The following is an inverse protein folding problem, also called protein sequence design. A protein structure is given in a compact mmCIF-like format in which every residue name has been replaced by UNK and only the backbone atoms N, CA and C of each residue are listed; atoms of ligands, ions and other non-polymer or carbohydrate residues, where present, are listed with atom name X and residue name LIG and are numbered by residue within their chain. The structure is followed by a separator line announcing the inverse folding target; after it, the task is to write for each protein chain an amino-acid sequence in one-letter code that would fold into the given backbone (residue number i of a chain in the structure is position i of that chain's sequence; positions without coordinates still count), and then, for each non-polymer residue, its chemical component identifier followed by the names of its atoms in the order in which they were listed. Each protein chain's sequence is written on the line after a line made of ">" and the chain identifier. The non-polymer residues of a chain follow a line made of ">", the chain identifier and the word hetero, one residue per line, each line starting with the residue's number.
data_IF_562718686903
#
_entry.id   IF_562718686903
#
_cell.length_a   1.000
_cell.length_b   1.000
_cell.length_c   1.000
_cell.angle_alpha   90.00
_cell.angle_beta   90.00
_cell.angle_gamma   90.00
#
_symmetry.space_group_name_H-M   'P 1'
#
loop_
_entity.id
_entity.type
_entity.pdbx_description
1 polymer ?
#
# COMPACT_ATOMS: atom_id res chain seq x y z
N UNK A 1 19.29 -4.16 -27.11
CA UNK A 1 20.41 -5.49 -26.28
C UNK A 1 18.83 -6.61 -25.80
N UNK A 2 17.81 -5.73 -24.86
CA UNK A 2 16.72 -6.35 -24.33
C UNK A 2 15.98 -7.50 -25.77
N UNK A 3 15.68 -7.22 -26.71
CA UNK A 3 14.69 -7.77 -27.41
C UNK A 3 15.73 -9.51 -27.61
N UNK A 4 17.14 -9.48 -27.76
CA UNK A 4 17.49 -10.80 -28.27
C UNK A 4 17.31 -11.61 -27.10
N UNK A 5 17.38 -10.54 -26.04
CA UNK A 5 16.95 -11.73 -24.44
C UNK A 5 15.64 -12.33 -24.24
N UNK A 6 14.85 -11.21 -24.70
CA UNK A 6 13.33 -11.69 -24.55
C UNK A 6 12.85 -12.57 -25.60
N UNK A 7 13.58 -12.71 -26.65
CA UNK A 7 13.44 -14.20 -27.79
C UNK A 7 13.96 -15.52 -27.38
N UNK A 8 14.99 -15.30 -26.14
CA UNK A 8 15.47 -17.02 -25.98
C UNK A 8 14.86 -17.07 -24.48
N UNK A 9 13.98 -16.03 -23.98
CA UNK A 9 13.32 -16.30 -22.89
C UNK A 9 11.28 -16.21 -23.13
N UNK A 10 11.01 -15.91 -24.60
CA UNK A 10 10.17 -16.05 -24.83
C UNK A 10 8.74 -17.29 -25.13
N UNK A 11 9.83 -18.88 -25.44
CA UNK A 11 9.61 -19.93 -25.12
C UNK A 11 9.41 -20.47 -24.03
N UNK A 12 9.84 -20.13 -23.01
CA UNK A 12 9.78 -20.26 -22.12
C UNK A 12 8.52 -19.94 -21.11
N UNK A 13 8.30 -18.77 -21.12
CA UNK A 13 7.26 -18.20 -20.60
C UNK A 13 5.76 -18.24 -21.55
N UNK A 14 6.00 -19.15 -22.50
CA UNK A 14 4.69 -19.64 -23.32
C UNK A 14 4.44 -21.65 -22.58
N UNK A 15 5.22 -22.01 -21.66
CA UNK A 15 5.19 -22.49 -20.94
C UNK A 15 4.76 -22.53 -19.73
N UNK A 16 4.52 -21.51 -19.18
CA UNK A 16 4.65 -21.27 -17.80
C UNK A 16 2.92 -21.19 -17.52
N UNK A 17 2.23 -22.01 -16.51
CA UNK A 17 0.80 -22.31 -15.94
C UNK A 17 0.27 -20.95 -16.18
N UNK A 18 -1.09 -20.37 -17.27
CA UNK A 18 -1.40 -18.98 -16.59
C UNK A 18 -2.17 -19.19 -15.29
N UNK A 19 -1.75 -18.67 -14.50
CA UNK A 19 -2.18 -18.01 -13.48
C UNK A 19 -2.96 -17.31 -13.50
N UNK A 20 -4.61 -17.45 -13.28
CA UNK A 20 -5.86 -16.95 -13.08
C UNK A 20 -5.73 -16.00 -12.50
N UNK A 21 -5.55 -14.35 -12.92
CA UNK A 21 -5.59 -13.26 -12.44
C UNK A 21 -6.52 -13.25 -11.23
N UNK A 22 -5.74 -13.95 -9.75
CA UNK A 22 -6.42 -13.67 -8.40
C UNK A 22 -7.06 -12.64 -8.36
N UNK A 23 -8.82 -12.57 -8.45
CA UNK A 23 -9.10 -11.63 -8.13
C UNK A 23 -9.55 -11.50 -6.41
N UNK A 24 -8.43 -11.38 -6.03
CA UNK A 24 -7.80 -10.98 -4.79
C UNK A 24 -7.59 -9.33 -4.83
N UNK A 25 -7.87 -8.49 -4.39
CA UNK A 25 -8.49 -7.23 -4.80
C UNK A 25 -7.68 -6.95 -2.90
N UNK A 26 -6.21 -6.69 -3.27
CA UNK A 26 -5.63 -6.46 -1.72
C UNK A 26 -5.92 -4.98 -1.41
N UNK A 27 -6.16 -5.30 -0.26
CA UNK A 27 -7.16 -4.51 0.70
C UNK A 27 -5.64 -3.66 0.70
N UNK A 28 -4.44 -4.08 1.36
CA UNK A 28 -2.88 -2.58 1.56
C UNK A 28 -2.14 -2.52 0.75
N UNK A 29 -1.40 -1.79 0.40
CA UNK A 29 -0.26 -1.11 -0.55
C UNK A 29 0.50 -2.06 -0.08
N UNK A 30 1.55 -2.75 -1.20
CA UNK A 30 2.55 -3.30 -0.78
C UNK A 30 3.41 -2.95 -0.05
N UNK A 31 3.85 -3.89 0.48
CA UNK A 31 5.05 -3.69 1.77
C UNK A 31 5.99 -2.79 0.78
N UNK A 32 6.70 -1.73 1.26
CA UNK A 32 7.59 -1.03 0.33
C UNK A 32 8.96 -1.73 0.69
N UNK A 33 9.79 -2.00 -0.73
CA UNK A 33 11.22 -2.78 -0.98
C UNK A 33 12.11 -1.61 0.37
N UNK A 34 12.94 -2.37 0.83
CA UNK A 34 14.27 -1.82 2.02
C UNK A 34 14.63 -0.81 1.18
N UNK A 35 15.16 -0.87 0.31
CA UNK A 35 16.04 -0.14 -0.83
C UNK A 35 14.92 1.22 -1.05
N UNK A 36 13.44 1.28 -1.36
CA UNK A 36 12.79 2.18 -1.68
C UNK A 36 12.76 2.87 -0.29
N UNK A 37 12.31 1.98 1.02
CA UNK A 37 12.35 2.98 2.31
C UNK A 37 13.88 3.83 2.37
N UNK A 38 14.87 3.25 2.33
CA UNK A 38 16.09 3.64 2.30
C UNK A 38 16.20 4.84 1.32
N UNK A 39 15.74 5.04 0.48
CA UNK A 39 15.65 5.93 -1.03
C UNK A 39 15.09 7.09 -0.33
N UNK A 40 13.58 6.77 0.08
CA UNK A 40 12.98 7.98 0.69
C UNK A 40 12.91 8.45 1.99
N UNK A 41 13.90 7.41 2.94
CA UNK A 41 14.64 8.25 4.09
C UNK A 41 15.52 9.20 3.57
N UNK A 42 16.59 8.89 2.44
CA UNK A 42 17.36 10.21 2.24
C UNK A 42 17.31 11.15 1.59
N UNK A 43 16.07 11.36 0.57
CA UNK A 43 15.14 11.95 0.06
C UNK A 43 14.67 12.58 1.16
N UNK A 44 13.97 12.28 2.72
CA UNK A 44 13.59 13.08 3.54
C UNK A 44 14.52 14.36 4.01
N UNK A 45 15.96 13.11 4.66
CA UNK A 45 16.67 14.43 4.83
C UNK A 45 17.73 15.38 3.96
N UNK A 46 17.84 14.67 3.13
CA UNK A 46 17.64 16.24 1.89
C UNK A 46 16.90 17.76 2.33
N UNK A 47 15.47 17.39 2.13
CA UNK A 47 14.80 18.47 2.37
C UNK A 47 14.53 19.09 4.13
N UNK A 48 14.77 18.10 5.58
CA UNK A 48 15.37 18.51 6.28
C UNK A 48 16.77 19.12 6.99
N UNK A 49 17.63 19.20 5.63
CA UNK A 49 19.03 19.62 5.95
C UNK A 49 18.63 21.30 4.90
N UNK A 50 17.95 20.94 4.46
CA UNK A 50 17.86 22.17 3.12
C UNK A 50 16.72 23.11 4.21
N UNK A 51 15.79 22.95 4.77
CA UNK A 51 14.90 23.21 5.62
C UNK A 51 16.06 23.97 7.09
N UNK A 52 16.54 23.34 7.94
CA UNK A 52 17.68 23.64 8.68
C UNK A 52 18.30 24.67 8.08
N UNK A 53 19.41 24.80 7.14
CA UNK A 53 19.95 25.74 6.49
C UNK A 53 18.95 26.94 5.93
N UNK A 54 17.86 27.23 5.61
CA UNK A 54 17.24 28.19 5.65
C UNK A 54 17.11 29.05 6.81
N UNK A 55 17.10 27.90 7.86
CA UNK A 55 16.56 28.27 9.40
C UNK A 55 17.37 29.30 9.69
N UNK A 56 18.52 28.81 9.59
CA UNK A 56 19.81 29.10 10.18
C UNK A 56 20.36 30.44 9.34
N UNK A 57 20.03 30.32 8.40
CA UNK A 57 20.33 32.04 7.77
C UNK A 57 19.35 32.96 7.83
N UNK A 58 17.88 32.67 8.05
CA UNK A 58 17.08 33.56 8.41
C UNK A 58 17.49 33.84 9.82
N UNK A 59 18.29 32.87 10.36
CA UNK A 59 17.96 33.60 12.21
C UNK A 59 18.98 34.32 12.32
N UNK A 60 20.53 34.26 11.44
CA UNK A 60 21.20 35.24 11.01
C UNK A 60 21.08 36.48 10.12
N UNK A 61 19.77 36.99 10.17
CA UNK A 61 18.94 38.16 9.66
C UNK A 61 19.13 37.96 8.20
N UNK A 62 19.82 37.30 7.23
CA UNK A 62 19.45 37.51 5.56
C UNK A 62 18.14 37.04 5.37
N UNK A 63 18.10 38.57 4.21
CA UNK A 63 16.88 38.51 3.67
C UNK A 63 16.13 37.22 3.03
N UNK A 64 15.09 36.65 2.63
CA UNK A 64 14.77 35.77 2.43
C UNK A 64 14.96 35.71 0.62
N UNK A 65 15.11 36.90 0.05
CA UNK A 65 15.89 37.12 -1.52
C UNK A 65 17.07 36.52 -1.65
N UNK A 66 18.21 36.63 -1.01
CA UNK A 66 19.23 36.23 -0.23
C UNK A 66 19.30 34.88 -0.09
N UNK A 67 18.91 34.56 0.61
CA UNK A 67 18.64 33.14 1.13
C UNK A 67 18.09 31.75 -0.29
N UNK A 68 17.13 32.87 -0.87
CA UNK A 68 16.36 32.18 -2.27
C UNK A 68 17.51 31.83 -3.25
N UNK A 69 18.67 32.99 -3.59
CA UNK A 69 19.81 33.06 -4.36
C UNK A 69 21.23 32.04 -4.22
N UNK A 70 21.08 31.66 -2.67
CA UNK A 70 22.42 31.18 -2.28
C UNK A 70 21.80 29.57 -1.99
N UNK A 71 20.27 29.25 -1.49
CA UNK A 71 19.90 28.02 -1.49
C UNK A 71 19.54 27.61 -2.74
N UNK A 72 19.07 28.23 -3.71
CA UNK A 72 18.54 27.83 -5.18
C UNK A 72 17.02 27.48 -4.80
N UNK A 73 16.30 27.42 -3.71
CA UNK A 73 14.90 26.90 -3.38
C UNK A 73 13.84 28.00 -3.95
N UNK A 74 12.63 27.52 -4.35
CA UNK A 74 11.95 28.59 -4.55
C UNK A 74 11.47 29.31 -3.60
N UNK A 75 11.30 31.03 -4.07
CA UNK A 75 10.96 31.41 -3.23
C UNK A 75 9.40 31.20 -1.99
N UNK A 76 8.74 30.55 -2.52
CA UNK A 76 7.50 30.12 -1.33
C UNK A 76 8.16 29.06 -0.26
N UNK A 77 8.68 28.37 -1.13
CA UNK A 77 9.68 27.45 -0.05
C UNK A 77 10.72 28.26 0.99
N UNK A 78 11.36 29.06 0.43
CA UNK A 78 12.02 29.21 1.68
C UNK A 78 11.02 30.43 2.50
N UNK A 79 9.94 31.11 2.06
CA UNK A 79 9.25 32.11 2.91
C UNK A 79 8.88 30.74 4.27
N UNK A 80 8.00 29.63 3.36
CA UNK A 80 7.37 28.33 4.30
C UNK A 80 8.50 28.21 5.32
N UNK A 81 10.04 27.96 4.97
CA UNK A 81 10.63 27.39 5.55
C UNK A 81 11.35 28.47 6.87
N UNK A 82 11.75 29.69 6.66
CA UNK A 82 11.74 31.08 7.79
C UNK A 82 10.79 30.94 8.77
N UNK A 83 9.26 30.94 8.26
CA UNK A 83 8.64 31.37 9.21
C UNK A 83 7.96 29.72 9.59
N UNK A 84 8.19 28.42 9.56
CA UNK A 84 7.17 27.66 10.01
C UNK A 84 8.00 27.01 11.63
N UNK A 85 7.68 27.10 12.33
CA UNK A 85 8.07 26.31 13.97
C UNK A 85 8.57 24.92 14.00
N UNK A 86 8.71 23.81 12.77
CA UNK A 86 8.73 22.96 12.54
C UNK A 86 8.95 22.08 11.24
N UNK A 87 9.88 21.66 11.00
CA UNK A 87 9.99 21.09 9.41
C UNK A 87 8.31 20.98 9.23
N UNK A 88 7.95 20.93 7.98
CA UNK A 88 6.56 21.04 7.26
C UNK A 88 6.45 19.71 6.51
N UNK A 89 6.34 18.63 7.49
CA UNK A 89 6.28 17.37 6.73
C UNK A 89 4.86 17.52 5.81
N UNK A 90 5.33 17.25 4.47
CA UNK A 90 4.45 16.47 4.04
C UNK A 90 3.71 15.32 4.45
N UNK A 91 2.72 15.29 5.55
CA UNK A 91 2.52 13.98 6.43
C UNK A 91 1.61 13.18 5.62
N UNK A 92 1.92 12.01 5.79
CA UNK A 92 1.26 11.18 5.43
C UNK A 92 0.05 11.34 5.48
N UNK A 93 -1.21 11.37 5.29
CA UNK A 93 -2.44 11.93 5.29
C UNK A 93 -2.91 10.98 6.64
N UNK A 94 -3.19 10.91 7.95
CA UNK A 94 -3.75 9.71 8.49
C UNK A 94 -4.87 9.52 7.99
N UNK A 95 -5.00 8.18 7.89
CA UNK A 95 -6.24 7.39 7.81
C UNK A 95 -7.81 7.98 8.51
N UNK A 96 -8.32 8.51 8.16
CA UNK A 96 -9.60 9.11 8.35
C UNK A 96 -10.27 8.10 9.29
N UNK A 97 -10.86 8.45 10.42
CA UNK A 97 -11.14 7.85 11.56
C UNK A 97 -12.41 6.63 10.52
N UNK A 98 -12.07 5.18 10.85
CA UNK A 98 -13.30 4.98 10.15
C UNK A 98 -14.68 4.69 11.07
N UNK A 99 -15.82 3.91 10.71
CA UNK A 99 -17.15 3.96 11.09
C UNK A 99 -16.84 2.93 11.88
N UNK A 100 -16.21 1.98 11.97
CA UNK A 100 -15.67 0.68 13.17
C UNK A 100 -15.04 1.41 14.27
N UNK A 101 -14.03 2.81 14.27
CA UNK A 101 -13.75 3.28 15.51
C UNK A 101 -13.91 3.10 16.72
N UNK A 102 -15.58 3.95 16.78
CA UNK A 102 -16.04 3.98 17.84
C UNK A 102 -16.53 2.41 18.71
N UNK A 103 -16.42 1.50 18.07
CA UNK A 103 -16.93 0.27 18.07
C UNK A 103 -15.61 -0.72 18.32
N UNK A 104 -13.94 -0.20 18.38
CA UNK A 104 -13.51 -1.04 18.18
C UNK A 104 -13.09 -2.08 19.88
N UNK A 105 -13.51 -1.09 20.79
CA UNK A 105 -13.76 -1.36 22.63
C UNK A 105 -14.22 -2.84 22.33
N UNK A 106 -15.55 -3.13 22.07
CA UNK A 106 -16.17 -4.25 21.71
C UNK A 106 -15.81 -5.41 21.18
N UNK A 107 -15.02 -4.82 19.88
CA UNK A 107 -14.23 -5.93 19.10
C UNK A 107 -13.29 -6.39 19.73
N UNK A 108 -12.41 -5.62 20.21
CA UNK A 108 -11.21 -6.01 20.92
C UNK A 108 -11.48 -6.69 22.03
N UNK A 109 -12.36 -6.44 23.03
CA UNK A 109 -12.99 -7.64 24.12
C UNK A 109 -13.15 -8.83 23.94
N UNK A 110 -14.00 -9.11 22.90
CA UNK A 110 -14.53 -10.43 22.15
C UNK A 110 -13.37 -11.01 21.25
N UNK A 111 -12.41 -10.43 20.87
CA UNK A 111 -11.18 -11.02 20.39
C UNK A 111 -10.31 -11.81 21.03
N UNK A 112 -10.23 -11.24 22.66
CA UNK A 112 -9.50 -11.39 23.74
C UNK A 112 -10.04 -12.94 24.30
N UNK A 113 -11.28 -12.43 24.36
CA UNK A 113 -12.40 -13.89 24.56
C UNK A 113 -12.27 -14.95 23.89
N UNK A 114 -11.56 -14.95 22.43
CA UNK A 114 -11.22 -15.85 21.67
C UNK A 114 -12.39 -15.95 20.64
N UNK A 115 -13.02 -14.66 20.58
CA UNK A 115 -14.47 -14.75 18.99
C UNK A 115 -13.87 -14.43 18.02
N UNK A 116 -13.32 -15.49 16.65
CA UNK A 116 -13.04 -15.20 15.95
C UNK A 116 -13.91 -15.25 14.30
N UNK A 117 -15.61 -15.44 15.12
CA UNK A 117 -16.99 -15.48 14.07
C UNK A 117 -17.49 -14.13 13.94
N UNK A 118 -16.94 -12.94 13.04
CA UNK A 118 -16.95 -12.20 12.06
C UNK A 118 -18.56 -11.89 12.26
N UNK A 119 -19.29 -12.61 11.61
CA UNK A 119 -20.99 -12.31 11.62
C UNK A 119 -20.94 -12.27 13.21
N UNK A 120 -21.08 -13.11 14.03
CA UNK A 120 -21.42 -12.75 15.18
C UNK A 120 -21.05 -11.40 15.44
N UNK A 121 -19.72 -10.86 15.72
CA UNK A 121 -19.45 -9.65 15.74
C UNK A 121 -20.47 -8.24 15.35
N UNK A 122 -20.73 -8.75 14.01
CA UNK A 122 -21.22 -7.64 13.31
C UNK A 122 -22.87 -7.40 13.82
N UNK A 123 -23.48 -9.36 14.30
CA UNK A 123 -24.59 -8.51 14.72
C UNK A 123 -24.90 -8.33 16.03
N UNK A 124 -24.25 -8.53 16.77
CA UNK A 124 -23.61 -7.99 18.43
C UNK A 124 -23.34 -6.35 18.00
N UNK A 125 -22.65 -6.07 16.96
CA UNK A 125 -22.10 -4.64 16.73
C UNK A 125 -23.70 -3.66 16.09
N UNK A 126 -24.47 -4.08 15.31
CA UNK A 126 -25.82 -3.92 15.12
C UNK A 126 -26.56 -3.27 16.30
N UNK A 127 -26.47 -4.56 17.48
CA UNK A 127 -27.29 -4.40 18.08
C UNK A 127 -26.79 -2.99 19.27
N UNK A 128 -25.89 -2.65 19.22
CA UNK A 128 -25.33 -1.42 19.62
C UNK A 128 -25.29 -0.31 18.72
N UNK A 129 -25.91 -0.04 17.73
CA UNK A 129 -26.04 0.71 16.77
C UNK A 129 -25.10 0.72 15.34
N UNK A 130 -24.58 0.04 15.27
CA UNK A 130 -23.19 0.08 14.15
C UNK A 130 -24.16 -0.10 13.20
N UNK A 131 -24.11 1.07 11.93
CA UNK A 131 -24.54 1.19 10.65
C UNK A 131 -24.05 0.68 9.35
N UNK A 132 -22.58 0.34 9.72
CA UNK A 132 -22.01 -0.43 8.89
C UNK A 132 -21.94 -1.78 8.34
N UNK A 133 -21.48 -2.54 7.24
CA UNK A 133 -21.63 -3.75 6.73
C UNK A 133 -21.12 -4.66 7.65
N UNK A 134 -21.33 -6.33 7.32
CA UNK A 134 -20.49 -7.62 7.95
C UNK A 134 -19.04 -7.20 7.42
N UNK A 135 -18.83 -7.14 5.57
CA UNK A 135 -17.77 -6.67 5.11
C UNK A 135 -16.47 -5.84 5.50
N UNK A 136 -16.88 -5.18 6.53
CA UNK A 136 -16.01 -4.22 7.48
C UNK A 136 -15.71 -4.50 8.44
N UNK A 137 -16.35 -5.85 9.45
CA UNK A 137 -15.96 -6.72 10.09
C UNK A 137 -14.95 -7.73 9.80
N UNK A 138 -15.31 -8.22 9.08
CA UNK A 138 -15.12 -9.38 7.98
C UNK A 138 -13.26 -8.87 8.07
N UNK A 139 -13.25 -7.82 7.30
CA UNK A 139 -12.19 -6.93 6.89
C UNK A 139 -11.06 -6.56 8.32
N UNK A 140 -11.49 -6.13 8.75
CA UNK A 140 -11.25 -6.04 10.05
C UNK A 140 -10.25 -7.26 11.16
N UNK A 141 -11.07 -7.76 11.28
CA UNK A 141 -10.71 -9.86 11.71
C UNK A 141 -9.86 -10.04 10.83
N UNK A 142 -9.61 -10.27 9.51
CA UNK A 142 -9.06 -10.48 8.71
C UNK A 142 -7.20 -9.98 8.62
N UNK A 143 -7.07 -8.31 8.96
CA UNK A 143 -6.43 -8.15 9.08
C UNK A 143 -5.20 -8.35 10.42
N UNK A 144 -5.91 -8.43 11.52
CA UNK A 144 -5.43 -8.81 12.69
C UNK A 144 -5.07 -10.49 12.81
N UNK A 145 -5.96 -11.14 12.06
CA UNK A 145 -5.53 -12.53 11.81
C UNK A 145 -3.50 -12.86 11.34
N UNK A 146 -2.72 -12.68 12.64
CA UNK A 146 -1.31 -12.95 12.22
C UNK A 146 -0.69 -14.24 12.19
N UNK A 147 -1.86 -15.31 11.90
CA UNK A 147 -1.18 -16.39 11.85
C UNK A 147 -2.20 -16.34 10.28
N UNK A 148 -1.06 -17.30 9.11
CA UNK A 148 -1.66 -18.04 8.18
C UNK A 148 -3.05 -18.76 8.82
N UNK A 149 -3.97 -18.76 7.80
CA UNK A 149 -5.44 -19.64 8.37
C UNK A 149 -5.24 -21.14 8.48
N UNK A 150 -5.10 -21.20 9.34
CA UNK A 150 -4.63 -22.82 10.20
C UNK A 150 -6.01 -23.24 9.67
N UNK A 151 -6.07 -24.11 8.66
CA UNK A 151 -7.68 -25.23 8.50
C UNK A 151 -8.79 -24.14 8.34
N UNK A 152 -8.77 -23.30 7.08
CA UNK A 152 -9.94 -23.65 6.12
C UNK A 152 -9.09 -24.57 5.31
N UNK A 153 -9.27 -26.10 5.27
CA UNK A 153 -9.84 -26.62 4.47
C UNK A 153 -10.38 -26.41 3.62
N UNK A 154 -10.21 -25.52 2.39
CA UNK A 154 -10.70 -24.91 1.33
C UNK A 154 -11.60 -26.08 0.86
N UNK A 155 -12.50 -27.03 0.83
CA UNK A 155 -12.41 -27.95 0.44
C UNK A 155 -12.39 -27.61 -1.66
N UNK A 156 -11.11 -28.34 -2.03
CA UNK A 156 -11.47 -28.15 -3.35
C UNK A 156 -12.97 -28.68 -4.03
N UNK A 157 -13.74 -27.74 -4.68
CA UNK A 157 -14.42 -28.53 -5.41
C UNK A 157 -14.54 -30.09 -5.56
N UNK A 158 -14.86 -30.95 -5.15
CA UNK A 158 -14.57 -32.08 -5.72
C UNK A 158 -14.37 -32.37 -7.69
N UNK A 159 -12.99 -33.28 -7.87
CA UNK A 159 -13.03 -33.03 -9.16
C UNK A 159 -14.52 -33.55 -10.36
N UNK A 160 -15.03 -32.64 -10.63
CA UNK A 160 -16.08 -32.35 -11.35
C UNK A 160 -15.37 -32.52 -12.61
N UNK A 161 -14.93 -33.91 -13.20
CA UNK A 161 -14.03 -34.31 -14.27
C UNK A 161 -14.45 -32.96 -15.29
N UNK A 162 -13.47 -32.32 -15.46
CA UNK A 162 -13.36 -30.83 -16.24
C UNK A 162 -13.42 -31.53 -17.40
N UNK A 163 -14.20 -31.93 -18.39
CA UNK A 163 -14.67 -31.91 -19.50
C UNK A 163 -13.67 -30.71 -20.63
N UNK A 164 -12.65 -31.07 -20.79
CA UNK A 164 -11.68 -29.64 -21.57
C UNK A 164 -12.47 -28.77 -21.80
N UNK A 165 -12.97 -27.80 -21.95
CA UNK A 165 -13.20 -26.74 -22.07
C UNK A 165 -12.12 -26.06 -22.87
N UNK A 166 -11.46 -26.11 -24.00
CA UNK A 166 -10.40 -25.18 -24.36
C UNK A 166 -10.55 -23.71 -24.00
N UNK A 167 -10.06 -23.01 -22.92
CA UNK A 167 -10.00 -21.62 -22.47
C UNK A 167 -9.08 -21.19 -23.68
N UNK A 168 -9.58 -20.69 -24.08
CA UNK A 168 -8.55 -19.12 -25.60
C UNK A 168 -7.62 -18.55 -24.66
N UNK A 169 -7.02 -19.20 -24.15
CA UNK A 169 -5.77 -18.28 -23.39
C UNK A 169 -4.93 -17.50 -24.35
N UNK A 170 -5.61 -16.14 -24.38
CA UNK A 170 -4.92 -15.34 -25.24
C UNK A 170 -3.22 -15.31 -24.94
N UNK A 171 -3.16 -15.84 -26.55
CA UNK A 171 -1.90 -15.71 -26.78
C UNK A 171 -0.62 -14.80 -26.13
N UNK A 172 0.77 -15.12 -25.41
CA UNK A 172 1.26 -14.23 -24.93
C UNK A 172 2.24 -12.90 -26.32
N UNK A 173 2.00 -12.08 -25.91
CA UNK A 173 2.27 -10.61 -27.28
C UNK A 173 3.59 -11.21 -27.42
N UNK A 174 3.88 -10.83 -28.57
CA UNK A 174 5.28 -11.40 -29.54
C UNK A 174 6.33 -10.82 -28.60
N UNK A 175 7.66 -11.35 -28.81
CA UNK A 175 8.78 -10.63 -27.65
C UNK A 175 9.26 -9.13 -28.57
N UNK A 176 8.81 -8.51 -29.97
CA UNK A 176 8.67 -7.37 -29.79
C UNK A 176 7.91 -6.40 -29.64
N UNK A 177 6.58 -7.14 -28.95
CA UNK A 177 6.01 -6.59 -28.54
C UNK A 177 5.87 -5.82 -26.80
N UNK A 178 6.64 -6.97 -25.99
CA UNK A 178 6.65 -6.72 -25.03
C UNK A 178 8.20 -6.10 -24.39
N UNK A 179 9.35 -5.55 -25.58
CA UNK A 179 10.25 -5.03 -25.95
C UNK A 179 9.40 -3.30 -24.99
N UNK A 180 8.23 -2.98 -25.62
CA UNK A 180 7.66 -1.67 -25.54
C UNK A 180 7.25 -1.53 -23.64
N UNK A 181 7.49 -2.70 -23.23
CA UNK A 181 6.74 -2.78 -21.66
C UNK A 181 7.95 -2.74 -20.94
N UNK A 182 9.31 -2.52 -20.93
CA UNK A 182 10.49 -2.95 -20.26
C UNK A 182 11.17 -1.58 -20.76
#
# INVERSE_FOLDING_TARGET
>A
MVERWLARVHPRLKLLPAVAPSSIRRVTPYPRAPSEMLARAAARGRWEAAYDDVRRRHAEGHSLRRINRETGLARATVRKYAFAASFPRNGMREPKPSMLDPYLWHLHGRLDEGCENAEQLWRELQGIGFAGTSKQVHRWLSERRAGLAGTTIRSSPAPTDTRVLTSTASPLASSKQLSWYL
#
